data_IF_837146065344
#
_entry.id   IF_837146065344
#
_cell.length_a   1.000
_cell.length_b   1.000
_cell.length_c   1.000
_cell.angle_alpha   90.00
_cell.angle_beta   90.00
_cell.angle_gamma   90.00
#
_symmetry.space_group_name_H-M   'P 1'
#
loop_
_entity.id
_entity.type
_entity.pdbx_description
1 polymer ?
#
# COMPACT_ATOMS: atom_id res chain seq x y z
N UNK A 1 -16.25 -6.07 -7.14
CA UNK A 1 -15.76 -4.86 -7.53
C UNK A 1 -14.26 -4.96 -8.38
N UNK A 2 -14.07 -4.45 -10.07
CA UNK A 2 -12.80 -4.94 -10.53
C UNK A 2 -11.63 -3.95 -9.63
N UNK A 3 -10.95 -4.80 -9.46
CA UNK A 3 -9.38 -4.03 -9.05
C UNK A 3 -9.03 -2.55 -9.95
N UNK A 4 -8.81 -1.32 -9.06
CA UNK A 4 -8.35 -0.29 -9.92
C UNK A 4 -7.35 0.11 -10.40
N UNK A 5 -5.91 -1.60 -9.75
CA UNK A 5 -4.92 -1.09 -10.12
C UNK A 5 -4.46 -2.41 -10.94
N UNK A 6 -2.97 -2.31 -11.03
CA UNK A 6 -2.50 -3.80 -11.64
C UNK A 6 -0.93 -3.95 -11.08
N UNK A 7 -0.20 -5.66 -10.94
CA UNK A 7 1.19 -4.94 -11.19
C UNK A 7 1.98 -4.86 -12.66
N UNK A 8 2.75 -4.19 -12.70
CA UNK A 8 3.63 -4.07 -13.56
C UNK A 8 5.20 -4.15 -13.10
N UNK A 9 6.18 -4.06 -14.01
CA UNK A 9 7.64 -4.16 -13.83
C UNK A 9 7.96 -2.75 -14.08
N UNK A 10 8.98 -2.60 -13.26
CA UNK A 10 9.72 -1.35 -13.09
C UNK A 10 11.03 -1.39 -13.44
N UNK A 11 11.73 -0.91 -13.60
CA UNK A 11 13.11 -0.31 -14.20
C UNK A 11 14.15 -0.53 -12.93
N UNK A 12 14.16 -0.20 -11.77
CA UNK A 12 14.92 0.01 -10.82
C UNK A 12 14.00 -0.44 -9.31
N UNK A 13 12.83 -0.88 -9.04
CA UNK A 13 12.00 -0.98 -8.34
C UNK A 13 11.75 -2.53 -7.98
N UNK A 14 12.06 -3.74 -9.59
CA UNK A 14 11.34 -5.14 -9.70
C UNK A 14 9.98 -4.43 -9.98
N UNK A 15 9.21 -4.75 -9.39
CA UNK A 15 7.56 -4.54 -9.46
C UNK A 15 7.01 -3.71 -8.85
N UNK A 16 6.01 -2.91 -9.19
CA UNK A 16 5.27 -1.95 -8.77
C UNK A 16 3.65 -2.21 -9.06
N UNK A 17 2.91 -1.30 -7.84
CA UNK A 17 1.44 -1.32 -8.15
C UNK A 17 1.03 0.16 -8.82
N UNK A 18 0.11 0.14 -10.32
CA UNK A 18 0.13 1.08 -10.79
C UNK A 18 -1.79 1.31 -10.94
N UNK A 19 -1.85 2.46 -11.01
CA UNK A 19 -3.85 2.49 -11.22
C UNK A 19 -4.26 2.53 -12.59
N UNK A 20 -5.36 1.73 -12.88
CA UNK A 20 -5.84 1.19 -14.15
C UNK A 20 -6.79 2.35 -14.17
N UNK A 21 -7.87 3.25 -13.12
CA UNK A 21 -8.04 3.64 -13.26
C UNK A 21 -8.00 5.18 -12.43
N UNK A 22 -8.89 6.29 -12.66
CA UNK A 22 -8.69 7.61 -11.86
C UNK A 22 -8.45 6.92 -10.49
N UNK A 23 -7.58 7.43 -9.21
CA UNK A 23 -8.12 7.09 -8.16
C UNK A 23 -8.27 9.06 -7.65
N UNK A 24 -9.78 9.52 -6.54
CA UNK A 24 -9.85 10.28 -6.66
C UNK A 24 -9.25 11.14 -4.58
N UNK A 25 -8.86 11.80 -4.41
CA UNK A 25 -8.36 12.16 -2.93
C UNK A 25 -9.09 11.77 -1.92
N UNK A 26 -8.71 10.76 -1.08
CA UNK A 26 -9.86 10.58 0.48
C UNK A 26 -10.13 8.86 -0.05
N UNK A 27 -9.84 8.50 -0.93
CA UNK A 27 -10.56 7.13 -0.91
C UNK A 27 -9.43 6.03 -1.05
N UNK A 28 -10.02 5.01 -0.63
CA UNK A 28 -9.30 3.89 0.27
C UNK A 28 -8.89 2.85 -1.21
N UNK A 29 -7.90 3.01 -1.82
CA UNK A 29 -7.19 2.18 -2.89
C UNK A 29 -6.70 1.21 -2.50
N UNK A 30 -6.17 0.74 -1.31
CA UNK A 30 -6.26 -0.67 -0.84
C UNK A 30 -6.77 -1.15 0.66
N UNK A 31 -7.27 -2.44 0.71
CA UNK A 31 -7.96 -2.94 2.13
C UNK A 31 -6.81 -2.94 2.67
N UNK A 32 -6.23 -2.83 4.12
CA UNK A 32 -5.07 -3.69 5.09
C UNK A 32 -5.90 -4.23 5.35
N UNK A 33 -5.44 -6.03 5.13
CA UNK A 33 -6.13 -6.86 5.45
C UNK A 33 -4.82 -7.56 6.11
N UNK A 34 -5.01 -7.58 7.47
CA UNK A 34 -3.74 -8.67 8.19
C UNK A 34 -3.37 -10.14 8.23
N UNK A 35 -3.20 -10.46 7.39
CA UNK A 35 -3.07 -12.05 7.32
C UNK A 35 -1.68 -13.16 8.07
N UNK A 36 -0.97 -12.69 8.98
CA UNK A 36 -0.25 -12.94 9.87
C UNK A 36 0.37 -11.63 10.76
N UNK A 37 0.74 -12.31 12.01
CA UNK A 37 1.16 -11.33 13.33
C UNK A 37 2.80 -12.21 13.03
N UNK A 38 3.87 -11.19 13.38
CA UNK A 38 4.86 -10.92 13.35
C UNK A 38 5.43 -10.59 15.06
N UNK A 39 6.60 -11.35 15.11
CA UNK A 39 7.03 -10.69 16.81
C UNK A 39 8.78 -10.02 16.23
N UNK A 40 8.77 -9.80 14.81
CA UNK A 40 9.95 -9.38 14.19
C UNK A 40 10.07 -8.77 12.51
N UNK A 41 10.86 -7.71 12.73
CA UNK A 41 10.57 -7.07 11.59
C UNK A 41 10.81 -7.67 9.92
N UNK A 42 10.72 -7.83 9.21
CA UNK A 42 10.99 -7.99 7.80
C UNK A 42 11.05 -6.94 6.59
N UNK A 43 11.14 -7.31 5.31
CA UNK A 43 11.06 -6.19 4.14
C UNK A 43 9.29 -6.48 3.85
N UNK A 44 9.16 -7.06 4.13
CA UNK A 44 7.43 -7.15 3.68
C UNK A 44 6.45 -7.06 5.08
N UNK A 45 6.98 -6.92 6.20
CA UNK A 45 6.15 -6.31 6.84
C UNK A 45 5.94 -5.24 7.38
N UNK A 46 4.70 -4.53 8.32
CA UNK A 46 4.39 -2.99 8.48
C UNK A 46 4.84 -3.49 10.00
N UNK A 47 4.69 -2.08 10.57
CA UNK A 47 4.89 -2.20 12.16
C UNK A 47 3.90 -1.55 12.46
N UNK A 48 3.19 -2.53 13.18
CA UNK A 48 1.81 -1.83 13.74
C UNK A 48 1.63 -1.54 15.56
N UNK A 49 2.49 -1.85 16.55
CA UNK A 49 3.44 -1.12 17.16
C UNK A 49 4.38 -1.17 17.32
N UNK A 50 5.35 -1.07 19.01
CA UNK A 50 6.66 -1.15 19.19
C UNK A 50 7.31 -1.99 18.98
N UNK A 51 6.72 -3.32 19.13
CA UNK A 51 7.23 -4.54 19.20
C UNK A 51 6.29 -5.42 18.35
N UNK A 52 5.22 -4.80 17.39
CA UNK A 52 4.55 -5.56 16.57
C UNK A 52 4.16 -5.53 15.53
N UNK A 53 5.06 -6.70 14.37
CA UNK A 53 4.59 -6.45 12.85
C UNK A 53 3.50 -7.02 12.09
N UNK A 54 3.22 -7.12 11.30
CA UNK A 54 2.43 -7.82 10.43
C UNK A 54 2.80 -7.59 9.12
N UNK A 55 2.10 -9.09 8.22
CA UNK A 55 1.69 -9.12 6.67
C UNK A 55 0.35 -9.12 6.61
N UNK A 56 0.75 -8.05 5.86
CA UNK A 56 -0.75 -7.82 4.90
C UNK A 56 -1.09 -8.42 3.66
N UNK A 57 -2.41 -9.36 3.86
CA UNK A 57 -2.73 -10.54 2.44
C UNK A 57 -2.50 -9.43 1.34
N UNK A 58 -2.76 -10.30 0.44
CA UNK A 58 -3.01 -9.90 -1.05
C UNK A 58 -1.38 -8.59 -1.60
N UNK A 59 -1.69 -7.57 -2.64
CA UNK A 59 -0.67 -6.84 -2.88
C UNK A 59 -0.47 -5.62 -2.19
N UNK A 60 -0.97 -5.27 -1.45
CA UNK A 60 -0.33 -4.33 -0.53
C UNK A 60 1.52 -4.41 -0.39
N UNK A 61 2.03 -5.55 -0.09
CA UNK A 61 3.48 -5.44 0.15
C UNK A 61 4.21 -5.26 -1.23
N UNK A 62 3.70 -5.11 -2.70
CA UNK A 62 4.27 -4.76 -3.65
C UNK A 62 4.02 -3.33 -3.81
N UNK A 63 3.34 -2.33 -3.12
CA UNK A 63 3.07 -0.85 -2.52
C UNK A 63 5.09 -0.23 -2.80
N UNK A 64 4.89 0.32 -3.65
CA UNK A 64 6.49 0.64 -3.37
C UNK A 64 6.83 2.33 -2.46
N UNK A 65 7.75 2.39 -2.28
CA UNK A 65 8.08 3.56 -1.58
C UNK A 65 8.31 4.92 -2.36
N UNK A 66 7.84 5.79 -2.06
CA UNK A 66 8.61 7.41 -2.42
C UNK A 66 8.48 8.35 -1.38
N UNK A 67 9.25 9.16 -1.18
CA UNK A 67 9.42 10.26 -0.41
C UNK A 67 8.29 11.27 -0.31
N UNK A 68 7.47 11.56 -1.65
CA UNK A 68 6.53 12.23 -1.90
C UNK A 68 5.50 11.60 -2.79
N UNK A 69 4.68 10.82 -1.73
CA UNK A 69 4.01 9.35 -2.34
C UNK A 69 2.60 9.86 -2.27
N UNK A 70 1.33 9.32 -3.08
CA UNK A 70 -0.07 9.70 -3.58
C UNK A 70 -0.51 9.20 -2.94
N UNK A 71 -0.43 7.99 -1.57
CA UNK A 71 -0.82 7.49 -1.21
C UNK A 71 -0.22 7.62 0.37
N UNK A 72 -0.82 7.98 1.41
CA UNK A 72 -0.62 7.64 2.77
C UNK A 72 -1.88 6.52 3.69
N UNK A 73 -1.34 5.80 5.01
CA UNK A 73 -1.58 4.89 5.48
C UNK A 73 -3.09 5.51 6.45
N UNK A 74 -4.15 4.89 6.46
CA UNK A 74 -5.23 4.90 7.69
C UNK A 74 -5.09 3.85 7.92
N UNK A 75 -5.18 3.37 9.46
CA UNK A 75 -5.13 2.33 10.61
C UNK A 75 -6.79 1.97 10.35
N UNK A 76 -7.45 0.41 9.87
CA UNK A 76 -8.89 0.45 9.83
C UNK A 76 -9.10 -0.21 11.45
N UNK A 77 -10.47 -0.95 11.43
CA UNK A 77 -10.90 -1.06 12.85
C UNK A 77 -10.68 -2.56 12.73
N UNK A 78 -9.75 -3.45 12.25
CA UNK A 78 -8.87 -4.67 12.29
C UNK A 78 -7.55 -4.03 12.78
N UNK A 79 -7.08 -3.14 12.66
CA UNK A 79 -5.55 -2.62 12.76
C UNK A 79 -5.04 -2.70 11.53
N UNK A 80 -5.44 -3.10 9.95
CA UNK A 80 -4.81 -2.97 8.92
C UNK A 80 -4.56 -1.90 8.74
N UNK A 81 -3.41 -1.73 7.64
CA UNK A 81 -2.95 -0.47 7.26
C UNK A 81 -3.66 -0.64 5.47
N UNK A 82 -5.07 0.57 5.52
CA UNK A 82 -5.33 0.77 4.85
C UNK A 82 -4.95 2.04 3.70
N UNK A 83 -4.72 2.23 2.38
CA UNK A 83 -3.69 2.99 1.74
C UNK A 83 -5.04 3.96 0.95
N UNK A 84 -4.43 5.25 1.43
CA UNK A 84 -5.97 6.74 1.00
C UNK A 84 -5.17 7.37 0.29
N UNK A 85 -5.57 7.73 -0.68
CA UNK A 85 -4.97 8.37 -1.95
C UNK A 85 -5.07 9.93 -1.45
N UNK A 86 -4.05 10.32 -0.98
CA UNK A 86 -3.48 12.11 -0.51
C UNK A 86 -3.97 12.75 -1.81
N UNK A 87 -3.99 12.67 -2.74
CA UNK A 87 -4.37 13.44 -3.87
C UNK A 87 -5.12 12.40 -5.02
N UNK A 88 -5.80 12.72 -6.15
CA UNK A 88 -5.80 12.77 -7.50
C UNK A 88 -4.17 11.77 -8.01
N UNK A 89 -5.08 10.38 -8.05
CA UNK A 89 -3.86 9.70 -8.58
C UNK A 89 -4.56 9.11 -10.16
N UNK A 90 -3.72 9.45 -11.24
CA UNK A 90 -3.81 9.06 -12.77
C UNK A 90 -3.96 7.73 -13.05
N UNK A 91 -4.68 7.53 -14.45
CA UNK A 91 -4.93 6.30 -14.99
C UNK A 91 -3.16 5.73 -15.41
N UNK A 92 -2.24 4.44 -14.65
CA UNK A 92 -1.05 4.33 -15.31
C UNK A 92 0.44 5.09 -14.55
N UNK A 93 -0.71 6.12 -13.36
CA UNK A 93 0.31 6.73 -11.96
C UNK A 93 0.78 5.10 -11.28
N UNK A 94 2.17 4.87 -10.55
CA UNK A 94 2.36 3.82 -9.32
C UNK A 94 1.89 4.38 -8.65
N UNK A 95 1.46 3.53 -7.73
CA UNK A 95 0.47 3.97 -6.27
C UNK A 95 1.99 4.14 -5.12
N UNK A 96 2.51 4.99 -4.28
CA UNK A 96 3.48 4.57 -3.38
C UNK A 96 2.97 5.39 -2.02
N UNK A 97 3.69 4.92 -1.18
CA UNK A 97 3.94 5.34 0.05
C UNK A 97 4.67 5.58 0.78
N UNK A 98 5.26 6.22 2.21
CA UNK A 98 6.02 6.33 2.75
C UNK A 98 5.91 5.10 3.94
N UNK A 99 7.41 4.54 3.75
CA UNK A 99 7.63 3.55 4.50
C UNK A 99 8.19 4.23 6.30
N UNK A 100 8.42 5.27 6.20
CA UNK A 100 8.37 5.99 7.90
C UNK A 100 7.33 6.49 8.54
#
# INVERSE_FOLDING_TARGET
MTERFELRDTPEKGEGMFATDILKAGEIVMVGRIEQVLSENNSHASQIGKDKYVIHAGMIHKVNHSCDPNCGIHVNETGGHDFVARRDIAVGEEITFDYA
#
